data_IF_627114940562
#
_entry.id   IF_627114940562
#
_cell.length_a   1.000
_cell.length_b   1.000
_cell.length_c   1.000
_cell.angle_alpha   90.00
_cell.angle_beta   90.00
_cell.angle_gamma   90.00
#
_symmetry.space_group_name_H-M   'P 1'
#
loop_
_entity.id
_entity.type
_entity.pdbx_description
1 polymer ?
#
# COMPACT_ATOMS: atom_id res chain seq x y z
N UNK A 1 -26.05 15.76 37.21
CA UNK A 1 -25.53 16.05 36.21
C UNK A 1 -24.48 16.01 35.37
N UNK A 2 -23.57 14.73 35.34
CA UNK A 2 -21.89 14.85 34.97
C UNK A 2 -22.33 13.46 34.25
N UNK A 3 -21.96 13.78 32.70
CA UNK A 3 -21.78 12.11 32.17
C UNK A 3 -22.09 12.84 30.85
N UNK A 4 -20.55 13.56 30.73
CA UNK A 4 -20.03 13.71 29.18
C UNK A 4 -18.52 14.04 28.93
N UNK A 5 -17.79 13.06 29.73
CA UNK A 5 -16.17 13.20 30.15
C UNK A 5 -15.89 11.94 29.30
N UNK A 6 -16.31 10.61 29.69
CA UNK A 6 -15.98 9.81 29.24
C UNK A 6 -15.97 8.93 27.59
N UNK A 7 -16.50 9.97 26.56
CA UNK A 7 -16.52 9.17 25.51
C UNK A 7 -15.26 9.87 24.15
N UNK A 8 -14.92 10.96 25.17
CA UNK A 8 -13.39 11.49 24.09
C UNK A 8 -12.43 10.69 24.01
N UNK A 9 -12.04 9.78 25.65
CA UNK A 9 -10.92 9.49 26.24
C UNK A 9 -10.51 8.01 25.18
N UNK A 10 -11.84 7.10 25.03
CA UNK A 10 -11.83 5.72 24.76
C UNK A 10 -11.63 5.85 23.20
N UNK A 11 -12.04 7.03 22.29
CA UNK A 11 -11.97 6.97 20.79
C UNK A 11 -10.61 7.28 20.29
N UNK A 12 -9.13 8.16 20.85
CA UNK A 12 -8.56 8.43 20.33
C UNK A 12 -7.36 7.31 21.18
N UNK A 13 -7.50 5.99 22.30
CA UNK A 13 -6.48 5.05 22.13
C UNK A 13 -6.94 4.18 20.54
N UNK A 14 -8.28 3.49 19.89
CA UNK A 14 -8.38 3.08 18.92
C UNK A 14 -7.90 3.37 17.92
N UNK A 15 -7.72 5.35 17.46
CA UNK A 15 -7.58 5.31 16.50
C UNK A 15 -5.70 5.22 16.38
N UNK A 16 -5.26 5.63 17.48
CA UNK A 16 -3.98 5.34 17.69
C UNK A 16 -3.12 4.16 17.66
N UNK A 17 -3.66 3.20 17.49
CA UNK A 17 -3.47 1.06 17.69
C UNK A 17 -3.57 0.86 16.42
N UNK A 18 -4.73 1.45 15.72
CA UNK A 18 -5.23 0.93 14.12
C UNK A 18 -4.36 2.20 13.26
N UNK A 19 -3.47 2.97 13.28
CA UNK A 19 -2.85 3.76 12.64
C UNK A 19 -1.54 3.32 13.23
N UNK A 20 -1.02 2.96 14.15
CA UNK A 20 0.35 2.05 14.47
C UNK A 20 0.37 0.78 13.47
N UNK A 21 -0.52 -0.04 13.28
CA UNK A 21 -0.72 -1.06 12.87
C UNK A 21 -0.99 -0.94 11.09
N UNK A 22 -1.67 -0.08 11.03
CA UNK A 22 -1.42 0.30 8.89
C UNK A 22 0.15 0.83 8.89
N UNK A 23 0.81 1.19 9.87
CA UNK A 23 2.19 2.25 9.89
C UNK A 23 3.27 0.86 9.31
N UNK A 24 2.97 -0.08 10.09
CA UNK A 24 3.84 -1.49 10.49
C UNK A 24 3.58 -2.30 8.95
N UNK A 25 1.94 -2.09 8.38
CA UNK A 25 1.91 -2.80 7.07
C UNK A 25 2.58 -1.90 5.71
N UNK A 26 2.56 -1.33 6.49
CA UNK A 26 3.27 -0.05 5.03
C UNK A 26 4.94 -0.07 5.13
N UNK A 27 5.27 -0.01 6.40
CA UNK A 27 6.60 -0.45 6.71
C UNK A 27 6.80 -1.87 5.87
N UNK A 28 6.51 -2.60 6.14
CA UNK A 28 6.67 -4.62 5.29
C UNK A 28 7.01 -4.28 4.55
N UNK A 29 5.15 -3.78 3.79
CA UNK A 29 5.22 -3.77 2.19
C UNK A 29 6.68 -2.95 1.63
N UNK A 30 6.85 -1.98 1.93
CA UNK A 30 8.36 -1.35 1.48
C UNK A 30 9.44 -1.96 1.73
N UNK A 31 9.59 -2.89 3.03
CA UNK A 31 10.45 -3.99 3.55
C UNK A 31 10.70 -4.85 2.17
N UNK A 32 9.52 -5.37 1.89
CA UNK A 32 8.96 -6.81 0.80
C UNK A 32 9.57 -6.19 -0.43
N UNK A 33 8.85 -5.31 -0.92
CA UNK A 33 9.19 -4.63 -2.29
C UNK A 33 10.72 -4.57 -2.60
N UNK A 34 11.25 -3.79 -2.06
CA UNK A 34 12.80 -3.75 -2.03
C UNK A 34 13.38 -5.38 -2.34
N UNK A 35 13.00 -5.95 -1.64
CA UNK A 35 13.60 -7.54 -1.21
C UNK A 35 13.39 -8.35 -2.54
N UNK A 36 12.37 -8.38 -2.68
CA UNK A 36 11.85 -8.62 -4.23
C UNK A 36 12.68 -8.18 -5.48
N UNK A 37 12.73 -7.20 -5.35
CA UNK A 37 13.76 -6.27 -6.41
C UNK A 37 14.88 -6.80 -6.41
N UNK A 38 15.75 -7.28 -5.20
CA UNK A 38 16.63 -7.36 -4.95
C UNK A 38 17.13 -8.71 -5.22
N UNK A 39 16.29 -9.88 -4.75
CA UNK A 39 15.78 -10.98 -5.43
C UNK A 39 16.01 -11.18 -7.28
N UNK A 40 15.57 -10.20 -7.65
CA UNK A 40 15.50 -10.06 -9.31
C UNK A 40 16.83 -9.65 -9.68
N UNK A 41 17.74 -8.79 -9.09
CA UNK A 41 18.89 -8.66 -9.30
C UNK A 41 19.82 -9.66 -9.19
N UNK A 42 19.74 -10.44 -8.13
CA UNK A 42 20.36 -11.84 -7.55
C UNK A 42 20.17 -13.00 -8.93
N UNK A 43 18.68 -12.64 -9.33
CA UNK A 43 18.35 -13.78 -10.32
C UNK A 43 19.34 -13.51 -11.42
N UNK A 44 19.29 -12.07 -11.88
CA UNK A 44 19.83 -12.19 -13.32
C UNK A 44 21.59 -12.02 -13.52
N UNK A 45 22.13 -11.70 -12.10
CA UNK A 45 23.77 -12.20 -12.39
C UNK A 45 23.70 -14.02 -12.10
N UNK A 46 22.92 -14.46 -11.50
CA UNK A 46 22.59 -16.48 -11.53
C UNK A 46 22.55 -16.31 -13.33
N UNK A 47 21.54 -15.73 -13.99
CA UNK A 47 21.57 -15.97 -15.35
C UNK A 47 22.65 -16.15 -16.00
N UNK A 48 23.54 -14.72 -16.08
CA UNK A 48 24.27 -14.56 -16.76
C UNK A 48 25.78 -15.54 -16.42
N UNK A 49 26.05 -15.79 -15.14
CA UNK A 49 27.00 -17.09 -15.00
C UNK A 49 26.22 -18.25 -15.66
N UNK A 50 25.18 -18.45 -15.89
CA UNK A 50 24.77 -19.75 -16.38
C UNK A 50 25.54 -19.59 -17.81
N UNK A 51 25.13 -18.64 -18.34
CA UNK A 51 25.15 -18.38 -19.89
C UNK A 51 26.81 -18.72 -20.28
N UNK A 52 27.38 -17.43 -19.46
CA UNK A 52 28.79 -17.28 -19.62
C UNK A 52 29.56 -18.40 -19.24
N UNK A 53 28.99 -19.55 -18.19
CA UNK A 53 29.57 -20.48 -18.11
C UNK A 53 29.29 -21.97 -19.04
N UNK A 54 28.43 -21.48 -20.08
CA UNK A 54 27.46 -22.34 -20.74
C UNK A 54 26.93 -24.15 -20.65
N UNK A 55 26.08 -23.78 -18.88
CA UNK A 55 25.75 -24.28 -18.14
C UNK A 55 23.98 -25.07 -18.90
N UNK A 56 23.48 -24.14 -19.74
CA UNK A 56 22.25 -24.27 -20.06
C UNK A 56 22.68 -23.97 -21.72
N UNK A 57 21.79 -24.24 -22.35
CA UNK A 57 21.73 -24.22 -23.84
C UNK A 57 20.56 -23.02 -23.81
N UNK A 58 21.28 -22.46 -25.00
CA UNK A 58 20.39 -20.64 -25.22
C UNK A 58 19.17 -21.11 -25.10
N UNK A 59 18.42 -21.95 -25.32
CA UNK A 59 16.81 -22.21 -25.41
C UNK A 59 16.06 -22.27 -24.37
N UNK A 60 16.80 -23.43 -23.43
CA UNK A 60 16.42 -23.93 -22.05
C UNK A 60 16.94 -22.42 -21.46
N UNK A 61 17.59 -21.62 -21.42
CA UNK A 61 18.00 -20.21 -20.32
C UNK A 61 16.99 -19.19 -21.06
N UNK A 62 16.61 -19.48 -22.44
CA UNK A 62 15.17 -18.24 -22.75
C UNK A 62 14.09 -18.68 -22.43
N UNK A 63 13.84 -19.81 -21.64
CA UNK A 63 11.80 -20.31 -21.37
C UNK A 63 11.93 -20.21 -19.59
N UNK A 64 13.42 -20.13 -18.88
CA UNK A 64 13.10 -19.64 -17.37
C UNK A 64 13.21 -18.33 -17.43
N UNK A 65 13.62 -17.66 -18.29
CA UNK A 65 14.27 -16.09 -18.17
C UNK A 65 12.75 -15.26 -17.18
N UNK A 66 12.78 -14.51 -16.66
CA UNK A 66 11.63 -13.40 -16.13
C UNK A 66 11.27 -12.50 -17.33
N UNK A 67 10.15 -12.38 -17.99
CA UNK A 67 9.23 -11.97 -19.09
C UNK A 67 10.10 -10.31 -18.66
N UNK A 68 9.60 -9.69 -19.79
CA UNK A 68 9.76 -8.05 -19.67
C UNK A 68 8.96 -7.58 -18.47
N UNK A 69 7.77 -7.94 -19.02
CA UNK A 69 6.51 -7.15 -18.08
C UNK A 69 7.01 -7.08 -16.32
N UNK A 70 7.10 -8.50 -15.90
CA UNK A 70 7.29 -8.98 -15.03
C UNK A 70 8.61 -8.40 -14.63
N UNK A 71 9.72 -7.84 -15.11
CA UNK A 71 10.53 -7.03 -14.89
C UNK A 71 10.14 -5.57 -14.69
N UNK A 72 9.75 -5.33 -15.35
CA UNK A 72 9.07 -3.74 -15.36
C UNK A 72 8.04 -3.89 -14.12
N UNK A 73 7.17 -4.68 -13.83
CA UNK A 73 6.22 -4.48 -12.23
C UNK A 73 6.91 -4.79 -11.43
N UNK A 74 8.07 -5.81 -11.23
CA UNK A 74 8.69 -5.42 -9.83
C UNK A 74 9.62 -4.59 -9.78
N UNK A 75 10.16 -4.05 -10.79
CA UNK A 75 11.51 -2.71 -10.77
C UNK A 75 10.42 -1.51 -9.62
N UNK A 76 8.76 -1.77 -10.69
CA UNK A 76 8.17 -0.55 -10.28
C UNK A 76 7.66 -1.15 -8.77
N UNK A 77 7.44 -1.91 -8.15
CA UNK A 77 7.01 -2.31 -7.24
C UNK A 77 7.47 -1.00 -5.40
N UNK A 78 8.94 -1.03 -5.75
CA UNK A 78 8.84 0.04 -4.67
C UNK A 78 8.59 1.59 -4.34
N UNK A 79 8.17 1.92 -5.61
CA UNK A 79 7.24 3.46 -5.86
C UNK A 79 6.20 3.41 -6.57
N UNK A 80 5.38 1.83 -6.06
CA UNK A 80 4.29 1.90 -6.45
C UNK A 80 3.38 2.64 -4.75
N UNK A 81 2.38 3.34 -5.02
CA UNK A 81 1.22 4.01 -4.10
C UNK A 81 0.61 2.82 -3.53
N UNK A 82 0.25 2.48 -2.23
CA UNK A 82 -0.40 1.64 -1.69
C UNK A 82 -1.75 2.54 -1.67
N UNK A 83 -2.42 2.13 -1.87
CA UNK A 83 -3.94 2.76 -2.07
C UNK A 83 -4.73 2.21 -0.56
N UNK A 84 -5.57 2.93 -0.13
CA UNK A 84 -6.75 2.59 0.68
C UNK A 84 -7.96 2.62 0.77
N UNK A 85 -8.79 2.35 0.62
CA UNK A 85 -10.43 1.99 0.52
C UNK A 85 -11.00 1.92 1.19
N UNK A 86 -11.52 3.20 1.47
CA UNK A 86 -12.65 3.40 3.09
C UNK A 86 -14.21 3.19 2.77
N UNK A 87 -14.47 2.07 3.02
CA UNK A 87 -16.28 1.71 2.94
C UNK A 87 -16.62 1.84 4.05
N UNK A 88 -17.70 2.71 4.08
CA UNK A 88 -19.00 3.00 4.82
C UNK A 88 -20.37 2.98 4.84
N UNK A 89 -21.14 2.44 5.55
CA UNK A 89 -22.36 3.00 4.96
C UNK A 89 -22.67 4.62 4.64
N UNK A 90 -22.27 4.91 5.31
CA UNK A 90 -22.87 6.97 5.37
C UNK A 90 -21.50 7.64 4.25
N UNK A 91 -21.98 8.63 3.94
CA UNK A 91 -20.88 9.58 3.46
C UNK A 91 -20.24 10.30 4.91
N UNK A 92 -21.00 11.11 5.58
CA UNK A 92 -20.31 11.37 7.00
C UNK A 92 -19.12 10.30 7.86
N UNK A 93 -19.52 9.21 8.10
CA UNK A 93 -18.86 8.54 8.35
C UNK A 93 -17.46 8.01 7.54
N UNK A 94 -17.56 8.34 6.17
CA UNK A 94 -15.82 8.24 5.42
C UNK A 94 -15.35 9.39 5.52
N UNK A 95 -16.11 10.52 5.69
CA UNK A 95 -15.07 11.65 5.37
C UNK A 95 -14.85 12.39 6.75
N UNK A 96 -14.91 11.71 7.81
CA UNK A 96 -14.79 11.83 9.08
C UNK A 96 -13.84 11.24 9.62
N UNK A 97 -13.92 9.83 8.84
CA UNK A 97 -12.59 8.74 9.21
C UNK A 97 -11.19 9.28 8.09
N UNK A 98 -11.72 9.83 7.39
CA UNK A 98 -10.46 10.15 6.37
C UNK A 98 -9.81 11.59 6.80
N UNK A 99 -10.41 12.35 7.62
CA UNK A 99 -9.94 13.77 7.87
C UNK A 99 -9.39 13.68 9.16
N UNK A 100 -9.77 12.21 10.06
CA UNK A 100 -9.06 11.90 11.28
C UNK A 100 -7.82 11.02 11.12
N UNK A 101 -7.64 10.86 10.42
CA UNK A 101 -6.39 9.62 9.60
C UNK A 101 -5.93 10.27 9.24
N UNK A 102 -6.04 11.23 8.85
CA UNK A 102 -4.77 12.06 7.43
C UNK A 102 -4.50 13.18 8.64
N UNK A 103 -5.13 13.85 9.37
CA UNK A 103 -4.66 14.50 10.46
C UNK A 103 -5.38 16.49 10.08
N UNK A 104 -6.11 16.23 8.70
CA UNK A 104 -6.48 17.34 7.92
C UNK A 104 -8.29 17.10 7.24
N UNK A 105 -8.76 18.24 7.14
CA UNK A 105 -9.73 18.45 6.33
C UNK A 105 -9.95 18.77 5.26
N UNK A 106 -10.10 17.02 4.68
CA UNK A 106 -9.80 16.79 3.27
C UNK A 106 -11.37 16.64 2.59
N UNK A 107 -11.87 16.54 3.61
CA UNK A 107 -13.33 15.91 3.14
C UNK A 107 -14.50 16.88 3.71
N UNK A 108 -15.65 17.03 2.59
CA UNK A 108 -16.97 18.09 3.24
C UNK A 108 -17.79 16.62 4.67
N UNK A 109 -17.79 17.25 6.03
CA UNK A 109 -18.82 16.63 6.57
C UNK A 109 -20.13 16.86 6.51
N UNK A 110 -20.69 17.62 5.67
CA UNK A 110 -22.06 18.26 5.13
C UNK A 110 -22.34 16.89 4.65
N UNK A 111 -24.24 16.90 4.93
CA UNK A 111 -24.69 15.52 4.43
C UNK A 111 -25.19 15.69 2.82
N UNK A 112 -24.98 16.67 2.06
CA UNK A 112 -24.86 17.52 0.60
C UNK A 112 -24.02 16.50 0.28
N UNK A 113 -24.21 15.59 -0.57
CA UNK A 113 -22.93 14.88 -1.14
C UNK A 113 -23.17 14.51 -2.90
N UNK A 114 -22.46 15.67 -3.36
CA UNK A 114 -22.43 14.98 -4.93
C UNK A 114 -21.95 13.44 -4.85
N UNK A 115 -22.64 12.89 -5.93
CA UNK A 115 -22.23 11.65 -5.86
C UNK A 115 -20.61 11.17 -6.38
N UNK A 116 -20.03 12.26 -7.13
CA UNK A 116 -18.45 12.22 -7.24
C UNK A 116 -17.89 11.64 -6.07
N UNK A 117 -18.15 12.11 -4.94
CA UNK A 117 -17.41 12.27 -3.32
C UNK A 117 -17.27 10.37 -3.06
N UNK A 118 -18.40 10.10 -3.28
CA UNK A 118 -18.68 8.17 -2.41
C UNK A 118 -17.40 7.44 -2.48
N UNK A 119 -16.39 7.86 -3.57
CA UNK A 119 -15.47 6.57 -3.91
C UNK A 119 -14.25 7.76 -3.74
N UNK A 120 -13.21 7.49 -2.65
CA UNK A 120 -12.10 8.03 -2.61
C UNK A 120 -10.78 7.37 -2.17
N UNK A 121 -9.53 7.13 -3.14
CA UNK A 121 -8.69 6.09 -3.00
C UNK A 121 -7.43 7.54 -2.54
N UNK A 122 -7.44 6.83 -1.00
CA UNK A 122 -6.48 7.48 -0.49
C UNK A 122 -4.87 7.00 -0.86
N UNK A 123 -3.76 7.59 -1.62
CA UNK A 123 -2.73 6.93 -1.85
C UNK A 123 -1.40 7.36 -0.65
N UNK A 124 -1.21 5.99 -0.39
CA UNK A 124 -0.27 6.15 1.08
C UNK A 124 1.23 6.32 0.02
N UNK A 125 2.25 7.10 0.37
CA UNK A 125 3.52 7.16 -0.45
C UNK A 125 4.67 6.50 0.31
#
# INVERSE_FOLDING_TARGET
MTDKVQTVTQNNMNSSLLTQDLAKIIKRYKKYSLYIKRLLEETDKSYSEIIDRHILTPDKCSSIKISKSDRQYINSLPSLPLGLIVCSQTYYGKARFVNEFSNESLLPESSIVNKTDVVRMIRIM
#
